data_IF_100577115683
#
_entry.id   IF_100577115683
#
_cell.length_a   1.000
_cell.length_b   1.000
_cell.length_c   1.000
_cell.angle_alpha   90.00
_cell.angle_beta   90.00
_cell.angle_gamma   90.00
#
_symmetry.space_group_name_H-M   'P 1'
#
loop_
_entity.id
_entity.type
_entity.pdbx_description
1 polymer ?
#
# COMPACT_ATOMS: atom_id res chain seq x y z
N UNK A 1 56.03 -0.39 -6.34
CA UNK A 1 56.18 -1.85 -7.45
C UNK A 1 55.31 -2.69 -6.69
N UNK A 2 54.27 -2.98 -6.36
CA UNK A 2 53.52 -3.97 -5.84
C UNK A 2 53.67 -5.62 -6.89
N UNK A 3 54.15 -6.37 -6.50
CA UNK A 3 54.25 -7.58 -7.15
C UNK A 3 53.11 -8.43 -7.53
N UNK A 4 52.36 -8.38 -8.59
CA UNK A 4 51.26 -9.85 -8.87
C UNK A 4 51.45 -10.73 -8.01
N UNK A 5 50.92 -11.52 -7.44
CA UNK A 5 51.53 -12.98 -6.80
C UNK A 5 50.35 -13.79 -8.34
N UNK A 6 51.36 -14.33 -8.81
CA UNK A 6 51.06 -15.03 -9.87
C UNK A 6 50.17 -16.59 -8.72
N UNK A 7 48.65 -16.47 -9.51
CA UNK A 7 47.64 -17.19 -9.08
C UNK A 7 48.02 -18.35 -9.55
N UNK A 8 48.22 -20.16 -9.49
CA UNK A 8 48.36 -20.83 -10.26
C UNK A 8 46.85 -21.16 -10.25
N UNK A 9 46.88 -21.57 -11.88
CA UNK A 9 45.26 -22.24 -12.48
C UNK A 9 45.80 -23.35 -12.05
N UNK A 10 44.40 -23.64 -11.99
CA UNK A 10 43.43 -25.55 -11.58
C UNK A 10 43.85 -25.97 -12.96
N UNK A 11 44.18 -27.43 -12.86
CA UNK A 11 44.31 -27.69 -14.32
C UNK A 11 43.30 -28.40 -15.21
N UNK A 12 43.04 -28.49 -15.83
CA UNK A 12 41.80 -28.46 -17.30
C UNK A 12 41.01 -29.84 -16.49
N UNK A 13 41.51 -30.81 -16.43
CA UNK A 13 41.14 -32.05 -15.59
C UNK A 13 40.15 -31.76 -14.25
N UNK A 14 40.84 -31.44 -13.30
CA UNK A 14 40.29 -31.01 -12.54
C UNK A 14 38.90 -30.24 -12.23
N UNK A 15 39.25 -28.97 -13.35
CA UNK A 15 38.33 -28.19 -13.82
C UNK A 15 36.95 -29.20 -14.49
N UNK A 16 36.91 -29.78 -15.16
CA UNK A 16 36.13 -30.49 -15.69
C UNK A 16 35.05 -31.33 -14.89
N UNK A 17 35.58 -31.90 -13.61
CA UNK A 17 35.13 -32.09 -12.73
C UNK A 17 33.95 -31.74 -12.39
N UNK A 18 32.90 -33.01 -11.89
CA UNK A 18 31.26 -32.39 -11.76
C UNK A 18 31.55 -31.28 -10.63
N UNK A 19 31.94 -30.96 -9.53
CA UNK A 19 31.96 -30.30 -8.73
C UNK A 19 32.32 -28.98 -8.52
N UNK A 20 32.96 -29.06 -9.79
CA UNK A 20 33.79 -27.68 -10.92
C UNK A 20 32.79 -26.88 -11.34
N UNK A 21 32.09 -27.87 -12.03
CA UNK A 21 31.31 -27.44 -13.51
C UNK A 21 30.25 -26.27 -13.39
N UNK A 22 29.74 -26.04 -11.74
CA UNK A 22 28.86 -24.66 -11.70
C UNK A 22 29.70 -23.22 -11.37
N UNK A 23 30.79 -23.55 -11.17
CA UNK A 23 31.64 -22.20 -11.29
C UNK A 23 32.07 -22.06 -12.10
N UNK A 24 32.88 -23.46 -13.24
CA UNK A 24 33.28 -22.47 -14.39
C UNK A 24 32.22 -22.22 -15.16
N UNK A 25 31.30 -22.71 -15.03
CA UNK A 25 29.72 -22.03 -15.99
C UNK A 25 29.76 -20.63 -15.85
N UNK A 26 29.59 -20.27 -14.60
CA UNK A 26 29.38 -19.01 -14.22
C UNK A 26 30.09 -18.04 -14.54
N UNK A 27 31.64 -18.69 -14.61
CA UNK A 27 32.81 -17.36 -15.19
C UNK A 27 32.78 -17.93 -16.57
N UNK A 28 32.08 -18.75 -17.48
CA UNK A 28 32.16 -18.61 -18.83
C UNK A 28 31.12 -18.01 -19.41
N UNK A 29 29.50 -18.17 -18.59
CA UNK A 29 28.32 -17.13 -18.47
C UNK A 29 29.01 -15.90 -18.38
N UNK A 30 29.91 -15.48 -17.88
CA UNK A 30 29.98 -14.12 -17.44
C UNK A 30 30.84 -13.48 -18.36
N UNK A 31 31.99 -14.43 -18.75
CA UNK A 31 32.91 -13.72 -20.00
C UNK A 31 32.32 -13.69 -21.29
N UNK A 32 31.38 -14.57 -21.77
CA UNK A 32 30.73 -14.84 -23.07
C UNK A 32 29.57 -13.46 -22.94
N UNK A 33 29.35 -13.15 -21.73
CA UNK A 33 28.42 -11.66 -21.50
C UNK A 33 29.36 -10.31 -21.93
N UNK A 34 30.54 -10.44 -20.98
CA UNK A 34 31.46 -10.12 -21.20
C UNK A 34 31.93 -9.80 -23.04
N UNK A 35 32.31 -10.65 -23.67
CA UNK A 35 32.77 -10.49 -24.92
C UNK A 35 31.30 -9.98 -25.92
N UNK A 36 30.38 -10.53 -25.53
CA UNK A 36 29.14 -10.17 -26.40
C UNK A 36 28.98 -8.46 -25.59
N UNK A 37 29.15 -8.27 -24.64
CA UNK A 37 29.12 -6.67 -24.67
C UNK A 37 30.30 -5.87 -25.51
N UNK A 38 31.69 -6.29 -25.59
CA UNK A 38 32.15 -5.83 -26.17
C UNK A 38 32.23 -5.92 -27.73
N UNK A 39 31.80 -7.06 -28.49
CA UNK A 39 31.00 -7.03 -29.77
C UNK A 39 30.25 -5.95 -30.10
N UNK A 40 29.06 -5.97 -28.95
CA UNK A 40 27.89 -5.08 -28.98
C UNK A 40 28.59 -3.49 -29.14
N UNK A 41 29.63 -3.13 -28.73
CA UNK A 41 30.65 -1.73 -28.42
C UNK A 41 31.23 -1.18 -29.51
N UNK A 42 32.25 -2.22 -29.95
CA UNK A 42 32.91 -2.29 -30.98
C UNK A 42 32.07 -2.34 -32.47
N UNK A 43 30.75 -2.68 -32.55
CA UNK A 43 30.50 -3.13 -34.03
C UNK A 43 28.58 -2.00 -34.05
N UNK A 44 28.40 -1.55 -32.91
CA UNK A 44 27.06 -0.77 -32.37
C UNK A 44 28.09 1.18 -32.92
N UNK A 45 28.14 1.56 -33.94
CA UNK A 45 27.95 2.98 -34.38
C UNK A 45 26.66 3.35 -34.06
N UNK A 46 26.27 4.44 -33.34
CA UNK A 46 25.45 5.17 -32.82
C UNK A 46 25.37 6.51 -33.79
N UNK A 47 24.34 6.80 -34.39
CA UNK A 47 24.14 7.85 -35.62
C UNK A 47 23.24 8.66 -34.52
N UNK A 48 23.78 10.08 -34.13
CA UNK A 48 23.05 10.56 -33.63
C UNK A 48 22.47 11.82 -34.51
N UNK A 49 21.24 11.33 -34.41
CA UNK A 49 20.25 12.07 -36.16
C UNK A 49 19.53 13.28 -34.80
N UNK A 50 19.56 14.33 -35.28
CA UNK A 50 18.78 14.46 -33.74
C UNK A 50 17.01 14.98 -34.67
N UNK A 51 16.64 14.85 -35.87
CA UNK A 51 15.21 14.94 -36.36
C UNK A 51 14.71 13.53 -35.75
N UNK A 52 15.05 12.33 -35.28
CA UNK A 52 14.60 11.07 -34.52
C UNK A 52 14.87 11.26 -33.10
N UNK A 53 15.17 11.67 -32.62
CA UNK A 53 15.26 11.79 -31.29
C UNK A 53 13.51 12.71 -31.18
N UNK A 54 13.34 13.98 -31.45
CA UNK A 54 12.26 14.57 -31.19
C UNK A 54 10.75 14.16 -32.16
N UNK A 55 11.16 12.81 -32.65
CA UNK A 55 9.72 11.99 -33.05
C UNK A 55 9.51 11.03 -32.02
N UNK A 56 9.54 10.99 -31.13
CA UNK A 56 9.16 9.94 -30.01
C UNK A 56 7.34 9.61 -30.83
N UNK A 57 7.09 8.04 -30.90
CA UNK A 57 6.12 7.42 -31.56
C UNK A 57 4.80 8.08 -30.94
N UNK A 58 3.90 9.10 -30.95
CA UNK A 58 2.84 8.73 -30.51
C UNK A 58 1.88 7.72 -29.73
N UNK A 59 2.12 7.20 -30.91
CA UNK A 59 1.22 5.84 -30.29
C UNK A 59 1.87 4.40 -30.37
N UNK A 60 1.87 3.34 -29.97
CA UNK A 60 2.28 1.94 -29.86
C UNK A 60 1.33 1.20 -29.99
N UNK A 61 1.49 0.48 -31.13
CA UNK A 61 0.59 -0.67 -32.01
C UNK A 61 0.98 -1.75 -30.79
N UNK A 62 0.44 -2.59 -30.45
CA UNK A 62 0.69 -3.89 -29.42
C UNK A 62 -0.76 -4.58 -29.90
N UNK A 63 0.06 -6.08 -30.46
CA UNK A 63 -1.12 -6.74 -30.77
C UNK A 63 -1.33 -7.92 -29.60
N UNK A 64 -1.43 -7.31 -28.24
CA UNK A 64 -1.52 -8.22 -27.34
C UNK A 64 -2.51 -7.89 -26.38
N UNK A 65 -3.24 -8.57 -26.21
CA UNK A 65 -4.63 -7.89 -25.19
C UNK A 65 -4.29 -7.80 -23.90
N UNK A 66 -3.26 -7.78 -23.25
CA UNK A 66 -2.80 -7.88 -22.19
C UNK A 66 -2.64 -6.70 -20.82
N UNK A 67 -2.11 -5.60 -22.34
CA UNK A 67 -2.01 -4.35 -21.24
C UNK A 67 -3.31 -3.70 -21.32
N UNK A 68 -4.39 -3.91 -22.41
CA UNK A 68 -5.73 -3.57 -22.73
C UNK A 68 -6.54 -3.87 -21.48
N UNK A 69 -6.56 -5.52 -21.43
CA UNK A 69 -7.42 -5.77 -20.40
C UNK A 69 -6.48 -6.74 -18.97
N UNK A 70 -7.24 -5.69 -17.75
CA UNK A 70 -6.57 -6.17 -16.51
C UNK A 70 -7.13 -8.23 -16.55
N UNK A 71 -6.87 -8.52 -16.84
CA UNK A 71 -7.09 -9.90 -16.80
C UNK A 71 -6.10 -10.22 -15.30
N UNK A 72 -6.52 -11.60 -15.26
CA UNK A 72 -5.94 -12.54 -13.92
C UNK A 72 -5.29 -14.01 -14.70
N UNK A 73 -4.31 -14.45 -13.63
CA UNK A 73 -3.93 -15.51 -14.16
C UNK A 73 -4.89 -16.51 -14.22
N UNK A 74 -4.28 -17.42 -15.59
CA UNK A 74 -5.16 -18.18 -15.95
C UNK A 74 -5.51 -19.21 -15.73
N UNK A 75 -4.28 -19.73 -14.58
CA UNK A 75 -4.68 -21.31 -14.32
C UNK A 75 -5.28 -21.01 -12.82
N UNK A 76 -6.35 -21.77 -12.84
CA UNK A 76 -7.00 -21.66 -11.25
C UNK A 76 -7.60 -22.95 -10.89
N UNK A 77 -7.55 -23.13 -9.82
CA UNK A 77 -8.20 -24.07 -9.01
C UNK A 77 -8.79 -23.51 -7.23
N UNK A 78 -9.81 -24.27 -6.99
CA UNK A 78 -10.63 -23.52 -5.96
C UNK A 78 -11.25 -24.90 -5.32
N UNK A 79 -11.24 -24.18 -4.00
CA UNK A 79 -11.68 -25.28 -2.74
C UNK A 79 -10.71 -26.43 -2.09
N UNK A 80 -9.62 -25.79 -2.96
CA UNK A 80 -8.43 -26.33 -2.27
C UNK A 80 -8.06 -27.81 -3.04
N UNK A 81 -8.67 -28.13 -4.18
CA UNK A 81 -9.13 -29.24 -5.62
C UNK A 81 -7.24 -29.39 -5.90
N UNK A 82 -5.95 -28.23 -5.54
CA UNK A 82 -5.12 -28.01 -5.84
C UNK A 82 -4.07 -26.75 -5.38
N UNK A 83 -3.79 -26.96 -4.23
CA UNK A 83 -2.94 -26.26 -3.35
C UNK A 83 -1.96 -25.41 -4.15
N UNK A 84 -0.94 -26.07 -4.92
CA UNK A 84 -0.02 -25.70 -5.77
C UNK A 84 -0.30 -24.30 -6.63
N UNK A 85 -1.28 -24.82 -7.51
CA UNK A 85 -2.44 -23.70 -8.44
C UNK A 85 -2.36 -22.43 -7.58
N UNK A 86 -3.74 -22.75 -6.11
CA UNK A 86 -4.45 -21.49 -5.56
C UNK A 86 -2.59 -20.69 -5.10
N UNK A 87 -2.01 -21.36 -4.51
CA UNK A 87 -0.31 -20.63 -3.84
C UNK A 87 0.35 -19.87 -5.23
N UNK A 88 0.09 -20.52 -6.71
CA UNK A 88 0.05 -19.64 -7.84
C UNK A 88 -0.43 -18.72 -8.11
N UNK A 89 -1.78 -18.95 -7.86
CA UNK A 89 -2.88 -18.02 -8.77
C UNK A 89 -2.60 -16.63 -7.64
N UNK A 90 -3.03 -16.93 -6.17
CA UNK A 90 -2.78 -15.47 -5.09
C UNK A 90 -1.45 -14.68 -5.74
N UNK A 91 0.04 -15.41 -5.34
CA UNK A 91 1.05 -15.32 -5.85
C UNK A 91 0.91 -14.00 -7.25
N UNK A 92 0.74 -14.49 -8.38
CA UNK A 92 0.37 -13.53 -9.36
C UNK A 92 -0.82 -12.84 -9.45
N UNK A 93 -1.58 -12.47 -8.83
CA UNK A 93 -2.79 -11.91 -8.71
C UNK A 93 -2.42 -10.68 -7.42
N UNK A 94 -1.49 -10.78 -6.50
CA UNK A 94 -1.17 -10.46 -5.09
C UNK A 94 -1.15 -8.76 -5.64
N UNK A 95 -0.22 -8.36 -6.57
CA UNK A 95 -0.13 -7.04 -6.51
C UNK A 95 -1.62 -6.27 -6.89
N UNK A 96 -2.30 -6.71 -7.92
CA UNK A 96 -3.61 -6.32 -8.69
C UNK A 96 -4.78 -6.51 -7.02
N UNK A 97 -4.73 -7.33 -6.54
CA UNK A 97 -5.69 -7.44 -5.63
C UNK A 97 -5.19 -6.09 -4.21
N UNK A 98 -4.37 -5.88 -3.91
CA UNK A 98 -3.53 -4.86 -3.06
C UNK A 98 -3.72 -3.67 -3.56
N UNK A 99 -4.05 -3.50 -5.26
CA UNK A 99 -4.41 -1.96 -5.44
C UNK A 99 -5.38 -1.88 -5.53
N UNK A 100 -6.40 -2.81 -5.65
CA UNK A 100 -7.66 -2.84 -5.83
C UNK A 100 -8.45 -2.30 -4.36
N UNK A 101 -7.84 -3.16 -3.15
CA UNK A 101 -7.96 -3.04 -2.21
C UNK A 101 -7.14 -1.44 -1.32
N UNK A 102 -6.38 -0.98 -2.29
CA UNK A 102 -5.95 0.44 -2.09
C UNK A 102 -6.87 1.39 -2.02
N UNK A 103 -7.57 1.16 -3.42
CA UNK A 103 -8.42 2.08 -4.16
C UNK A 103 -9.41 2.19 -2.99
N UNK A 104 -10.13 0.71 -2.72
CA UNK A 104 -11.10 1.11 -1.72
C UNK A 104 -11.13 1.60 -0.74
N UNK A 105 -9.92 1.80 0.14
CA UNK A 105 -9.34 2.17 0.91
C UNK A 105 -9.66 3.68 1.13
N UNK A 106 -8.66 4.17 -0.01
CA UNK A 106 -9.17 5.81 -0.60
C UNK A 106 -10.34 6.28 -0.77
N UNK A 107 -11.19 5.22 -1.41
CA UNK A 107 -12.54 5.71 -1.27
C UNK A 107 -13.19 5.85 -0.24
N UNK A 108 -12.74 5.02 1.11
CA UNK A 108 -13.38 5.24 2.00
C UNK A 108 -13.02 6.37 3.25
N UNK A 109 -11.53 6.87 2.94
CA UNK A 109 -10.83 7.43 3.68
C UNK A 109 -11.23 9.09 3.29
N UNK A 110 -12.00 9.77 4.56
CA UNK A 110 -12.03 11.30 4.61
C UNK A 110 -11.13 11.98 4.55
N UNK A 111 -10.68 12.94 3.49
CA UNK A 111 -9.33 13.91 3.23
C UNK A 111 -10.02 14.57 4.38
N UNK A 112 -8.68 15.80 5.13
CA UNK A 112 -8.70 16.34 5.97
C UNK A 112 -9.40 17.69 5.80
N UNK A 113 -9.37 18.23 4.29
CA UNK A 113 -10.25 19.32 3.95
C UNK A 113 -11.56 19.17 4.07
N UNK A 114 -12.12 18.25 3.24
CA UNK A 114 -13.90 17.96 3.47
C UNK A 114 -13.97 17.34 5.31
N UNK A 115 -13.52 16.72 6.00
CA UNK A 115 -13.58 16.57 7.57
C UNK A 115 -13.66 18.33 8.22
N UNK A 116 -12.12 18.91 7.55
CA UNK A 116 -12.69 20.53 8.45
C UNK A 116 -14.13 21.15 7.82
N UNK A 117 -14.70 20.60 6.31
CA UNK A 117 -15.89 21.51 5.86
C UNK A 117 -16.85 20.96 6.86
N UNK A 118 -17.10 19.78 7.00
CA UNK A 118 -17.92 19.11 8.11
C UNK A 118 -18.22 19.87 9.35
N UNK A 119 -16.93 19.89 10.05
CA UNK A 119 -16.69 20.42 11.02
C UNK A 119 -17.74 21.59 11.15
N UNK A 120 -17.05 22.31 10.39
CA UNK A 120 -17.55 24.33 10.34
C UNK A 120 -18.88 24.41 10.03
N UNK A 121 -19.64 23.18 9.77
CA UNK A 121 -21.18 23.59 8.95
C UNK A 121 -21.42 22.74 10.14
N UNK A 122 -21.10 22.21 11.08
CA UNK A 122 -21.68 21.32 12.67
C UNK A 122 -21.56 22.58 13.41
N UNK A 123 -20.58 23.32 13.52
CA UNK A 123 -19.91 23.89 14.79
C UNK A 123 -21.19 25.31 14.53
N UNK A 124 -21.41 25.79 13.30
CA UNK A 124 -22.51 26.93 12.57
C UNK A 124 -23.81 26.27 13.36
N UNK A 125 -24.49 25.54 13.02
CA UNK A 125 -25.51 24.88 13.18
C UNK A 125 -25.46 24.73 15.02
N UNK A 126 -25.00 24.30 16.12
CA UNK A 126 -24.36 24.17 16.95
C UNK A 126 -24.68 25.51 18.07
N UNK A 127 -24.25 26.66 17.30
CA UNK A 127 -23.69 27.82 17.69
C UNK A 127 -25.32 28.24 17.72
N UNK A 128 -26.08 28.26 16.67
CA UNK A 128 -27.64 29.02 16.09
C UNK A 128 -28.56 28.03 16.53
N UNK A 129 -28.31 26.87 17.49
CA UNK A 129 -29.25 25.96 18.20
C UNK A 129 -29.12 27.02 19.91
N UNK A 130 -27.69 27.11 20.36
CA UNK A 130 -27.73 27.59 21.48
C UNK A 130 -28.35 28.92 21.60
N UNK A 131 -28.05 30.07 20.68
CA UNK A 131 -28.15 31.41 20.80
C UNK A 131 -29.79 31.19 20.63
N UNK A 132 -30.10 30.85 19.94
CA UNK A 132 -31.96 30.65 20.06
C UNK A 132 -32.56 30.20 21.53
N UNK A 133 -31.96 29.72 22.55
CA UNK A 133 -32.73 29.05 23.59
C UNK A 133 -32.44 30.53 24.54
N UNK A 134 -31.41 31.55 24.14
CA UNK A 134 -31.58 32.67 25.06
C UNK A 134 -32.67 33.96 25.11
N UNK A 135 -33.15 33.72 23.47
CA UNK A 135 -33.82 34.87 23.01
C UNK A 135 -35.75 34.30 24.12
N UNK A 136 -35.69 33.10 23.86
CA UNK A 136 -37.51 32.63 24.42
C UNK A 136 -37.77 33.18 25.68
N UNK A 137 -36.60 33.39 26.59
CA UNK A 137 -37.15 33.76 27.77
C UNK A 137 -37.52 34.90 28.23
N UNK A 138 -36.88 35.89 26.82
CA UNK A 138 -37.83 37.50 26.83
C UNK A 138 -38.78 37.85 26.90
N UNK A 139 -39.64 36.63 26.08
CA UNK A 139 -41.25 36.83 25.64
C UNK A 139 -42.09 36.51 26.55
N UNK A 140 -42.05 35.53 27.78
CA UNK A 140 -42.87 35.09 28.35
C UNK A 140 -43.15 35.69 29.59
N UNK A 141 -43.24 37.30 29.75
CA UNK A 141 -43.46 37.98 30.87
C UNK A 141 -44.94 39.34 30.85
N UNK A 142 -45.64 38.48 30.18
CA UNK A 142 -47.08 39.45 29.84
C UNK A 142 -48.22 38.25 29.97
N UNK A 143 -48.92 37.86 30.97
CA UNK A 143 -50.11 37.59 30.91
C UNK A 143 -50.52 36.99 32.14
N UNK A 144 -51.23 37.33 33.21
CA UNK A 144 -51.77 37.00 34.46
C UNK A 144 -53.34 35.99 34.51
N UNK A 145 -53.16 34.89 34.95
CA UNK A 145 -54.55 34.81 35.96
C UNK A 145 -54.33 33.38 35.53
N UNK A 146 -54.60 32.72 37.25
CA UNK A 146 -55.51 31.88 37.71
C UNK A 146 -54.38 30.10 37.76
N UNK A 147 -54.61 29.91 39.20
CA UNK A 147 -54.47 28.30 40.09
C UNK A 147 -53.64 27.12 39.81
N UNK A 148 -53.45 27.13 40.61
CA UNK A 148 -53.01 25.79 41.13
C UNK A 148 -51.16 25.00 40.88
N UNK A 149 -50.63 24.66 41.99
CA UNK A 149 -49.14 24.53 41.73
C UNK A 149 -49.53 22.63 41.51
N UNK A 150 -48.58 22.32 40.43
CA UNK A 150 -48.59 21.00 39.82
C UNK A 150 -46.45 20.80 39.55
N UNK A 151 -46.54 19.91 41.04
CA UNK A 151 -45.23 19.19 40.49
C UNK A 151 -44.37 18.80 39.26
N UNK A 152 -43.97 18.98 38.68
CA UNK A 152 -42.93 18.88 37.36
C UNK A 152 -41.87 18.32 38.05
N UNK A 153 -41.70 16.95 37.76
CA UNK A 153 -40.90 15.83 38.13
C UNK A 153 -39.60 16.14 37.18
N UNK A 154 -38.29 15.88 38.02
CA UNK A 154 -37.38 16.31 37.30
C UNK A 154 -37.16 14.94 36.40
N UNK A 155 -37.02 14.64 35.19
CA UNK A 155 -36.47 13.80 34.41
C UNK A 155 -34.96 14.25 34.71
N UNK A 156 -34.63 13.10 34.98
CA UNK A 156 -32.57 12.36 35.16
C UNK A 156 -31.91 12.48 33.73
N UNK A 157 -30.85 13.37 33.47
CA UNK A 157 -30.71 13.00 31.90
C UNK A 157 -29.80 11.70 31.62
N UNK A 158 -30.61 10.56 30.80
CA UNK A 158 -30.38 9.20 30.23
C UNK A 158 -28.53 9.52 29.83
N UNK A 159 -27.80 9.27 30.29
CA UNK A 159 -26.32 8.90 30.71
C UNK A 159 -26.21 7.88 29.27
N UNK A 160 -25.51 8.28 27.73
CA UNK A 160 -25.72 6.98 26.98
C UNK A 160 -24.53 6.07 27.57
N UNK A 161 -24.51 4.93 27.75
CA UNK A 161 -23.35 3.61 28.24
C UNK A 161 -22.63 4.03 27.41
N UNK A 162 -21.00 4.05 28.05
CA UNK A 162 -19.96 4.09 27.47
C UNK A 162 -19.85 2.41 26.63
N UNK A 163 -19.60 2.41 25.09
CA UNK A 163 -19.23 0.95 24.78
C UNK A 163 -18.67 0.10 25.37
N UNK A 164 -19.03 -0.93 25.55
CA UNK A 164 -18.18 -2.08 25.87
C UNK A 164 -16.84 -2.01 25.69
N UNK A 165 -15.74 -1.73 26.46
CA UNK A 165 -14.44 -2.40 26.46
C UNK A 165 -14.23 -3.31 25.63
N UNK A 166 -13.51 -3.84 24.11
CA UNK A 166 -13.07 -5.05 23.95
C UNK A 166 -12.26 -5.72 24.92
N UNK A 167 -12.99 -6.84 24.83
CA UNK A 167 -12.25 -8.19 25.61
C UNK A 167 -10.46 -8.65 25.45
N UNK A 168 -9.89 -8.51 26.56
CA UNK A 168 -8.63 -9.34 26.45
C UNK A 168 -7.73 -8.86 25.12
N UNK A 169 -6.81 -7.55 25.18
CA UNK A 169 -5.63 -7.15 24.65
C UNK A 169 -4.78 -8.64 25.64
N UNK A 170 -4.49 -9.32 24.56
CA UNK A 170 -3.58 -10.36 24.89
C UNK A 170 -1.99 -9.56 25.63
N UNK A 171 -1.42 -9.80 26.94
CA UNK A 171 -0.68 -9.36 27.64
C UNK A 171 0.41 -9.03 26.52
N UNK A 172 0.94 -8.41 25.80
CA UNK A 172 2.04 -8.43 25.39
C UNK A 172 3.17 -8.37 26.65
N UNK A 173 4.50 -9.47 25.87
CA UNK A 173 5.37 -10.11 26.98
C UNK A 173 6.36 -8.45 26.86
N UNK A 174 6.89 -7.92 28.08
CA UNK A 174 7.38 -7.16 28.46
C UNK A 174 8.85 -7.44 28.28
N UNK A 175 9.31 -6.84 26.78
CA UNK A 175 10.48 -7.70 26.89
C UNK A 175 11.80 -6.74 28.10
N UNK A 176 12.63 -8.27 28.45
CA UNK A 176 13.73 -7.56 29.67
C UNK A 176 14.37 -7.06 28.82
N UNK A 177 14.93 -6.08 29.27
CA UNK A 177 16.36 -5.22 28.71
C UNK A 177 17.30 -5.87 28.90
N UNK A 178 18.66 -6.25 28.49
CA UNK A 178 19.51 -6.97 28.68
C UNK A 178 20.01 -5.61 29.80
N UNK A 179 20.90 -6.31 30.65
CA UNK A 179 21.70 -5.77 31.63
C UNK A 179 23.24 -5.63 31.40
N UNK A 180 23.08 -4.67 31.10
CA UNK A 180 24.86 -4.20 30.37
C UNK A 180 25.94 -4.89 31.24
N UNK A 181 26.84 -5.94 31.40
CA UNK A 181 28.13 -6.10 31.85
C UNK A 181 28.97 -6.95 31.33
#
# INVERSE_FOLDING_TARGET
MSEKRQTANLSKNLLQMKFMQRSVLRIEEEKNAEERQRDIDDEHWVLDVPDLQQKEQKYRIEPSFVICENLNYGRMSFKGCNLEIEKIMAANNAEKEYEAARESERETEVNDQEMAKRYSTLIGIIAKKFTNKRGRNSQAGKEENGDGPQEAKRKVPKVFPDPPKPSTLQKVKKFLKPEDS
#
